data_IF_586008379637
#
_entry.id   IF_586008379637
#
_cell.length_a   1.000
_cell.length_b   1.000
_cell.length_c   1.000
_cell.angle_alpha   90.00
_cell.angle_beta   90.00
_cell.angle_gamma   90.00
#
_symmetry.space_group_name_H-M   'P 1'
#
loop_
_entity.id
_entity.type
_entity.pdbx_description
1 polymer ?
#
# COMPACT_ATOMS: atom_id res chain seq x y z
N UNK A 1 -17.85 16.48 -22.11
CA UNK A 1 -19.69 17.16 -21.68
C UNK A 1 -19.35 18.28 -22.14
N UNK A 2 -20.40 19.32 -22.75
CA UNK A 2 -19.88 20.70 -22.51
C UNK A 2 -20.57 21.04 -21.61
N UNK A 3 -20.58 20.79 -20.32
CA UNK A 3 -21.15 21.65 -19.19
C UNK A 3 -20.06 20.75 -18.01
N UNK A 4 -19.01 20.29 -18.39
CA UNK A 4 -18.39 19.46 -17.80
C UNK A 4 -17.57 20.37 -16.69
N UNK A 5 -17.38 19.92 -15.46
CA UNK A 5 -16.76 20.69 -14.12
C UNK A 5 -14.99 20.51 -14.78
N UNK A 6 -14.84 21.65 -14.93
CA UNK A 6 -13.51 21.77 -15.22
C UNK A 6 -12.47 22.24 -13.87
N UNK A 7 -11.22 22.07 -13.31
CA UNK A 7 -10.10 22.63 -12.50
C UNK A 7 -9.74 24.23 -13.07
N UNK A 8 -9.78 24.82 -11.94
CA UNK A 8 -8.88 26.14 -12.53
C UNK A 8 -7.80 26.23 -13.61
N UNK A 9 -7.44 27.37 -13.69
CA UNK A 9 -6.47 27.57 -14.65
C UNK A 9 -5.01 27.15 -13.92
N UNK A 10 -5.00 27.52 -12.78
CA UNK A 10 -3.84 27.01 -11.77
C UNK A 10 -3.71 25.71 -11.05
N UNK A 11 -5.30 25.24 -11.18
CA UNK A 11 -5.00 23.76 -10.75
C UNK A 11 -4.48 22.90 -11.74
N UNK A 12 -5.23 23.38 -13.27
CA UNK A 12 -5.20 22.72 -14.23
C UNK A 12 -3.39 22.58 -14.73
N UNK A 13 -2.66 23.60 -14.54
CA UNK A 13 -1.50 23.13 -14.55
C UNK A 13 -0.46 22.51 -13.46
N UNK A 14 -0.88 22.91 -12.15
CA UNK A 14 -0.26 21.75 -11.19
C UNK A 14 -1.08 19.88 -11.57
N UNK A 15 -1.63 19.80 -12.20
CA UNK A 15 -2.50 18.60 -12.43
C UNK A 15 -2.11 18.22 -13.75
N UNK A 16 -1.30 19.03 -14.76
CA UNK A 16 -0.39 18.42 -15.84
C UNK A 16 0.77 17.89 -15.25
N UNK A 17 1.43 19.03 -14.13
CA UNK A 17 2.25 18.66 -13.81
C UNK A 17 2.98 17.24 -12.93
N UNK A 18 1.61 17.14 -11.91
CA UNK A 18 1.51 16.23 -11.37
C UNK A 18 1.17 14.60 -11.81
N UNK A 19 0.60 14.66 -13.16
CA UNK A 19 0.62 13.63 -14.28
C UNK A 19 1.77 13.23 -14.69
N UNK A 20 2.85 13.99 -15.02
CA UNK A 20 3.85 13.83 -15.38
C UNK A 20 4.84 13.14 -14.03
N UNK A 21 5.06 13.65 -13.28
CA UNK A 21 5.72 13.31 -11.71
C UNK A 21 5.37 11.84 -11.09
N UNK A 22 3.88 11.71 -11.21
CA UNK A 22 3.50 10.53 -10.99
C UNK A 22 3.80 9.15 -12.15
N UNK A 23 3.90 9.52 -13.58
CA UNK A 23 4.13 8.77 -14.71
C UNK A 23 5.25 8.27 -14.33
N UNK A 24 6.30 8.90 -14.08
CA UNK A 24 7.77 8.79 -13.72
C UNK A 24 7.14 7.82 -12.27
N UNK A 25 6.74 7.92 -11.22
CA UNK A 25 6.99 6.91 -10.33
C UNK A 25 5.89 5.85 -10.40
N UNK A 26 5.58 5.59 -11.10
CA UNK A 26 4.87 4.53 -12.03
C UNK A 26 6.02 3.81 -12.65
N UNK A 27 6.32 4.72 -13.17
CA UNK A 27 7.70 3.81 -14.44
C UNK A 27 8.80 3.07 -13.22
N UNK A 28 9.37 3.92 -12.79
CA UNK A 28 10.18 3.32 -11.52
C UNK A 28 9.69 2.29 -10.56
N UNK A 29 8.52 2.06 -10.28
CA UNK A 29 8.31 1.27 -9.23
C UNK A 29 7.39 0.20 -9.61
N UNK A 30 6.75 0.22 -11.05
CA UNK A 30 5.80 -0.43 -11.57
C UNK A 30 6.53 -1.36 -12.86
N UNK A 31 7.74 -0.45 -13.78
CA UNK A 31 8.12 -0.31 -15.05
C UNK A 31 6.72 -1.07 -15.75
N UNK A 32 6.28 -0.41 -15.85
CA UNK A 32 4.88 -0.52 -17.00
C UNK A 32 3.52 0.14 -16.27
N UNK A 33 2.28 -0.39 -16.76
CA UNK A 33 1.05 -0.05 -16.01
C UNK A 33 0.69 1.11 -16.89
N UNK A 34 -0.70 1.72 -16.14
CA UNK A 34 -1.03 2.97 -16.18
C UNK A 34 -1.31 3.89 -15.19
N UNK A 35 -0.93 5.23 -15.14
CA UNK A 35 -1.83 5.95 -13.84
C UNK A 35 -2.59 7.33 -14.50
N UNK A 36 -3.28 7.74 -13.76
CA UNK A 36 -3.66 8.77 -14.36
C UNK A 36 -3.65 9.90 -12.83
N UNK A 37 -3.87 11.48 -13.03
CA UNK A 37 -4.29 12.32 -11.39
C UNK A 37 -4.50 13.19 -12.20
N UNK A 38 -6.10 13.07 -10.90
CA UNK A 38 -6.73 14.24 -11.49
C UNK A 38 -7.26 15.11 -9.91
N UNK A 39 -7.49 16.34 -10.24
CA UNK A 39 -7.31 17.65 -9.45
C UNK A 39 -8.32 18.03 -9.66
N UNK A 40 -9.50 18.74 -7.97
CA UNK A 40 -10.32 19.72 -8.14
C UNK A 40 -10.20 20.50 -6.46
N UNK A 41 -10.80 21.71 -6.91
CA UNK A 41 -10.65 23.12 -6.21
C UNK A 41 -11.74 22.54 -5.24
N UNK A 42 -11.41 23.39 -3.92
CA UNK A 42 -11.96 23.44 -2.65
C UNK A 42 -12.03 24.56 -2.34
N UNK A 43 -13.12 24.87 -1.31
CA UNK A 43 -12.96 26.21 -0.93
C UNK A 43 -11.96 26.94 -0.06
N UNK A 44 -11.03 26.10 0.60
CA UNK A 44 -9.86 26.17 1.43
C UNK A 44 -8.89 25.31 1.00
N UNK A 45 -8.74 25.24 -0.64
CA UNK A 45 -7.45 24.16 -1.05
C UNK A 45 -8.04 23.45 -2.35
N UNK A 46 -7.40 22.70 -2.33
CA UNK A 46 -7.67 21.15 -3.79
C UNK A 46 -7.54 19.84 -3.22
N UNK A 47 -8.06 18.88 -3.82
CA UNK A 47 -8.12 17.83 -3.61
C UNK A 47 -7.96 16.77 -4.76
N UNK A 48 -7.18 15.77 -4.47
CA UNK A 48 -6.68 15.14 -5.76
C UNK A 48 -6.96 13.81 -5.68
N UNK A 49 -6.98 13.01 -6.53
CA UNK A 49 -6.83 11.51 -6.68
C UNK A 49 -5.62 10.90 -8.05
N UNK A 50 -4.81 9.90 -7.70
CA UNK A 50 -3.84 9.60 -7.80
C UNK A 50 -4.46 8.21 -8.12
N UNK A 51 -3.99 7.27 -9.17
CA UNK A 51 -4.54 6.23 -9.53
C UNK A 51 -3.42 5.70 -10.87
N UNK A 52 -3.57 4.14 -10.48
CA UNK A 52 -2.18 3.16 -10.62
C UNK A 52 -2.94 2.04 -10.91
N UNK A 53 -2.62 1.68 -11.77
CA UNK A 53 -2.96 0.27 -12.23
C UNK A 53 -2.18 -0.47 -13.30
N UNK A 54 -1.83 -1.70 -12.54
CA UNK A 54 -0.68 -2.18 -13.14
C UNK A 54 -1.06 -3.72 -12.98
N UNK A 55 -1.68 -4.28 -14.32
CA UNK A 55 -1.67 -5.13 -14.92
C UNK A 55 -0.70 -6.12 -14.77
N UNK A 56 -0.58 -7.69 -14.91
CA UNK A 56 0.69 -8.31 -14.51
C UNK A 56 1.11 -8.94 -15.90
N UNK A 57 2.43 -9.55 -16.54
CA UNK A 57 2.48 -9.85 -17.93
C UNK A 57 1.76 -10.62 -18.99
N UNK A 58 0.70 -11.23 -17.91
CA UNK A 58 0.10 -12.26 -18.57
C UNK A 58 0.59 -13.62 -19.14
N UNK A 59 1.54 -13.91 -18.03
CA UNK A 59 1.45 -15.72 -18.10
C UNK A 59 0.60 -16.18 -17.84
N UNK A 60 0.09 -17.47 -18.80
CA UNK A 60 -1.15 -17.96 -18.49
C UNK A 60 -1.22 -19.15 -17.12
N UNK A 61 -0.11 -19.25 -16.27
CA UNK A 61 -0.07 -19.71 -15.20
C UNK A 61 -0.24 -18.53 -13.98
N UNK A 62 0.17 -17.34 -13.92
CA UNK A 62 -0.05 -16.28 -12.91
C UNK A 62 -0.38 -14.96 -13.40
N UNK A 63 -1.78 -14.76 -13.06
CA UNK A 63 -2.20 -13.84 -13.39
C UNK A 63 -2.04 -12.72 -11.90
N UNK A 64 -2.58 -11.68 -12.52
CA UNK A 64 -1.70 -10.54 -11.50
C UNK A 64 -2.34 -9.27 -11.77
N UNK A 65 -3.15 -8.83 -11.03
CA UNK A 65 -3.19 -7.21 -10.79
C UNK A 65 -3.49 -6.04 -9.64
N UNK A 66 -2.87 -5.17 -10.15
CA UNK A 66 -2.48 -4.21 -8.83
C UNK A 66 -2.84 -2.68 -9.15
N UNK A 67 -4.07 -2.45 -8.43
CA UNK A 67 -4.90 -1.05 -8.66
C UNK A 67 -4.29 -0.18 -7.14
N UNK A 68 -3.89 1.27 -7.11
CA UNK A 68 -3.48 2.08 -6.41
C UNK A 68 -4.26 3.38 -6.46
N UNK A 69 -5.24 3.49 -5.54
CA UNK A 69 -6.49 4.56 -5.62
C UNK A 69 -5.86 5.66 -4.18
N UNK A 70 -4.89 6.66 -4.38
CA UNK A 70 -4.38 7.54 -3.12
C UNK A 70 -5.61 8.99 -3.80
N UNK A 71 -6.03 9.11 -2.36
CA UNK A 71 -7.00 10.50 -2.49
C UNK A 71 -6.62 11.35 -1.70
N UNK A 72 -6.21 12.54 -1.99
CA UNK A 72 -5.82 13.83 -1.02
C UNK A 72 -6.33 15.07 -0.92
N UNK A 73 -5.99 15.10 -0.10
CA UNK A 73 -7.20 16.31 0.67
C UNK A 73 -5.72 17.43 0.98
N UNK A 74 -6.39 18.61 0.23
CA UNK A 74 -5.32 19.54 0.55
C UNK A 74 -6.05 20.97 1.11
N UNK A 75 -5.45 21.60 2.59
CA UNK A 75 -6.05 22.70 3.09
C UNK A 75 -4.78 23.40 3.26
N UNK A 76 -4.89 24.82 2.26
CA UNK A 76 -3.93 25.61 2.22
C UNK A 76 -3.69 26.58 3.18
N UNK A 77 -2.76 26.77 4.11
CA UNK A 77 -2.44 28.44 4.47
C UNK A 77 -1.38 29.06 3.85
N UNK A 78 -1.29 30.01 5.10
CA UNK A 78 0.53 31.15 4.00
C UNK A 78 0.95 30.55 3.30
N UNK A 79 2.12 29.85 4.12
CA UNK A 79 3.33 28.80 3.33
C UNK A 79 3.56 27.46 4.65
N UNK A 80 2.54 26.92 4.76
CA UNK A 80 2.10 25.50 4.81
C UNK A 80 0.67 25.15 4.69
N UNK A 81 0.86 24.15 4.30
CA UNK A 81 -0.53 22.90 4.19
C UNK A 81 -1.01 22.03 5.15
N UNK A 82 -1.68 21.75 5.32
CA UNK A 82 -2.10 20.15 5.89
C UNK A 82 -2.57 19.14 4.83
N UNK A 83 -2.11 18.38 4.72
CA UNK A 83 -2.39 16.88 3.53
C UNK A 83 -2.98 15.95 4.61
N UNK A 84 -4.12 15.52 4.04
CA UNK A 84 -5.08 13.93 3.97
C UNK A 84 -5.11 13.09 3.04
N UNK A 85 -4.19 12.20 3.10
CA UNK A 85 -4.21 11.05 1.95
C UNK A 85 -4.96 10.23 2.77
N UNK A 86 -5.98 9.37 2.18
CA UNK A 86 -6.26 8.01 1.99
C UNK A 86 -5.92 6.95 0.95
N UNK A 87 -5.18 6.36 1.07
CA UNK A 87 -4.95 5.49 0.27
C UNK A 87 -5.81 4.25 0.43
N UNK A 88 -5.56 3.27 -0.98
CA UNK A 88 -6.34 1.94 -1.22
C UNK A 88 -5.76 1.36 -1.95
N UNK A 89 -4.86 0.42 -1.46
CA UNK A 89 -4.33 -0.63 -2.26
C UNK A 89 -5.31 -1.77 -2.47
N UNK A 90 -5.61 -2.42 -4.32
CA UNK A 90 -5.97 -3.96 -4.02
C UNK A 90 -5.20 -4.85 -5.41
N UNK A 91 -5.17 -5.65 -4.35
CA UNK A 91 -4.40 -6.87 -5.01
C UNK A 91 -5.07 -7.77 -5.42
N UNK A 92 -5.00 -8.28 -6.84
CA UNK A 92 -5.67 -9.20 -7.35
C UNK A 92 -4.63 -10.58 -7.57
N UNK A 93 -4.16 -12.06 -7.18
CA UNK A 93 -3.42 -12.81 -8.24
C UNK A 93 -4.43 -14.22 -8.13
N UNK A 94 -4.24 -15.18 -9.19
CA UNK A 94 -4.38 -16.08 -9.19
C UNK A 94 -3.50 -16.99 -10.05
N UNK A 95 -3.20 -17.85 -9.33
CA UNK A 95 -2.23 -18.86 -9.70
C UNK A 95 -2.65 -20.46 -10.25
N UNK A 96 -2.64 -20.66 -11.44
CA UNK A 96 -3.69 -22.20 -11.97
C UNK A 96 -2.20 -22.82 -12.28
N UNK A 97 -1.64 -24.21 -11.21
CA UNK A 97 -0.68 -24.70 -10.85
C UNK A 97 -1.12 -26.28 -11.24
N UNK A 98 -0.59 -27.21 -11.70
CA UNK A 98 -1.16 -28.77 -11.87
C UNK A 98 -0.97 -29.16 -10.30
N UNK A 99 -0.06 -28.67 -9.15
CA UNK A 99 0.36 -29.39 -8.06
C UNK A 99 -0.59 -28.06 -6.85
N UNK A 100 -0.90 -27.21 -7.03
CA UNK A 100 -1.58 -25.97 -6.20
C UNK A 100 -3.20 -26.09 -6.78
N UNK A 101 -3.39 -26.71 -8.34
CA UNK A 101 -5.15 -26.13 -8.18
C UNK A 101 -4.75 -24.99 -8.63
N UNK A 102 -6.14 -24.46 -8.75
CA UNK A 102 -6.41 -22.94 -9.12
C UNK A 102 -6.44 -22.55 -7.64
N UNK A 103 -5.75 -21.43 -7.48
CA UNK A 103 -5.09 -20.53 -5.92
C UNK A 103 -6.28 -19.03 -6.43
N UNK A 104 -6.95 -18.26 -6.30
CA UNK A 104 -7.39 -16.67 -5.96
C UNK A 104 -7.23 -16.04 -4.76
N UNK A 105 -6.43 -15.51 -4.69
CA UNK A 105 -6.38 -14.25 -3.24
C UNK A 105 -6.40 -12.74 -4.04
N UNK A 106 -6.93 -12.40 -3.55
CA UNK A 106 -7.12 -10.85 -3.59
C UNK A 106 -8.35 -10.02 -2.73
N UNK A 107 -8.03 -8.91 -2.60
CA UNK A 107 -8.86 -8.11 -1.79
C UNK A 107 -8.01 -6.66 -1.28
N UNK A 108 -8.31 -5.83 -0.98
CA UNK A 108 -7.73 -4.81 -0.68
C UNK A 108 -7.50 -4.06 0.90
N UNK A 109 -6.52 -2.97 0.77
CA UNK A 109 -5.93 -2.42 2.09
C UNK A 109 -6.41 -1.39 1.77
N UNK A 110 -6.91 -0.55 3.00
CA UNK A 110 -7.26 1.18 3.10
C UNK A 110 -6.20 1.52 4.36
N UNK A 111 -5.73 2.59 4.41
CA UNK A 111 -4.96 3.52 5.03
C UNK A 111 -5.55 5.30 4.95
N UNK A 112 -5.36 5.62 6.42
CA UNK A 112 -5.15 7.53 5.69
C UNK A 112 -4.25 7.82 6.95
N UNK A 113 -3.42 8.63 6.53
CA UNK A 113 -2.28 9.86 7.12
C UNK A 113 -2.93 11.01 7.04
N UNK A 114 -2.58 11.60 7.88
CA UNK A 114 -2.27 13.24 7.71
C UNK A 114 -1.12 13.89 8.54
N UNK A 115 -0.93 14.82 7.52
CA UNK A 115 0.61 15.66 7.74
C UNK A 115 0.23 17.09 7.69
N UNK A 116 1.38 17.78 8.51
CA UNK A 116 1.66 19.27 7.66
C UNK A 116 2.71 19.17 7.32
N UNK A 117 3.06 20.64 6.22
CA UNK A 117 3.92 20.57 5.74
C UNK A 117 4.71 21.62 5.14
N UNK A 118 5.66 22.52 5.00
CA UNK A 118 5.47 23.59 4.24
C UNK A 118 5.78 23.76 2.99
N UNK A 119 5.50 24.73 2.28
CA UNK A 119 5.18 25.21 0.92
C UNK A 119 6.50 26.35 0.13
N UNK A 120 6.84 25.64 -0.66
CA UNK A 120 8.03 26.41 -1.08
C UNK A 120 8.33 26.17 -2.53
N UNK A 121 9.47 26.72 -3.50
CA UNK A 121 9.77 26.27 -4.80
C UNK A 121 10.33 25.64 -4.48
N UNK A 122 11.22 24.88 -3.08
CA UNK A 122 12.21 23.81 -3.52
C UNK A 122 11.11 22.62 -2.82
N UNK A 123 9.99 22.59 -2.09
CA UNK A 123 9.39 21.89 -1.69
C UNK A 123 7.76 21.88 -2.19
N UNK A 124 7.52 22.21 -3.46
CA UNK A 124 5.87 22.00 -4.22
C UNK A 124 5.21 20.98 -3.55
N UNK A 125 3.96 21.24 -3.58
CA UNK A 125 2.26 19.99 -3.55
C UNK A 125 2.67 18.74 -3.71
N UNK A 126 3.18 18.92 -4.72
CA UNK A 126 3.40 17.38 -5.54
C UNK A 126 4.85 16.74 -5.08
N UNK A 127 5.79 17.23 -4.39
CA UNK A 127 6.78 16.88 -3.63
C UNK A 127 6.37 16.25 -2.64
N UNK A 128 5.57 16.87 -1.64
CA UNK A 128 5.43 16.69 -0.45
C UNK A 128 4.15 15.83 -0.50
N UNK A 129 3.03 15.56 -1.40
CA UNK A 129 2.41 14.42 -2.02
C UNK A 129 3.08 13.47 -1.76
N UNK A 130 3.70 13.65 -3.55
CA UNK A 130 4.29 12.10 -3.86
C UNK A 130 5.45 10.98 -2.42
N UNK A 131 6.06 12.25 -1.42
CA UNK A 131 6.63 11.38 -0.58
C UNK A 131 5.49 10.73 0.55
N UNK A 132 4.13 11.34 0.46
CA UNK A 132 3.53 10.68 1.20
C UNK A 132 2.92 9.49 0.87
N UNK A 133 2.83 9.70 -0.72
CA UNK A 133 2.12 8.18 -1.18
C UNK A 133 3.12 6.95 -1.37
N UNK A 134 4.57 7.47 -1.35
CA UNK A 134 5.72 6.99 -1.63
C UNK A 134 5.70 6.18 -0.35
N UNK A 135 5.92 6.73 0.90
CA UNK A 135 5.53 5.99 2.06
C UNK A 135 4.10 5.20 2.18
N UNK A 136 3.06 5.76 2.19
CA UNK A 136 2.22 4.95 2.02
C UNK A 136 1.91 3.48 1.34
N UNK A 137 2.28 3.46 0.30
CA UNK A 137 2.45 2.58 -0.67
C UNK A 137 3.57 1.19 -0.12
N UNK A 138 4.28 2.16 0.29
CA UNK A 138 5.32 1.31 0.58
C UNK A 138 5.06 0.01 1.96
N UNK A 139 4.28 1.13 3.10
CA UNK A 139 3.20 0.27 4.07
C UNK A 139 2.53 -0.31 3.93
N UNK A 140 1.49 -0.05 2.84
CA UNK A 140 0.60 -0.79 2.69
C UNK A 140 1.38 -2.22 1.78
N UNK A 141 1.90 -2.14 0.86
CA UNK A 141 2.92 -3.39 0.16
C UNK A 141 3.38 -4.53 1.29
N UNK A 142 4.09 -3.80 1.76
CA UNK A 142 4.47 -4.46 3.25
C UNK A 142 3.74 -5.44 3.77
N UNK A 143 2.79 -4.42 4.30
CA UNK A 143 1.31 -5.75 4.81
C UNK A 143 0.54 -6.02 4.16
N UNK A 144 0.37 -5.80 3.09
CA UNK A 144 -0.47 -6.68 2.05
C UNK A 144 0.67 -8.11 1.73
N UNK A 145 1.63 -8.34 1.98
CA UNK A 145 2.71 -9.14 1.85
C UNK A 145 2.38 -10.29 3.18
N UNK A 146 2.20 -9.51 4.09
CA UNK A 146 2.00 -10.09 5.42
C UNK A 146 0.92 -10.88 5.31
N UNK A 147 -0.39 -9.96 5.22
CA UNK A 147 -1.53 -10.78 5.09
C UNK A 147 -1.55 -12.23 3.86
N UNK A 148 -1.07 -11.93 2.99
CA UNK A 148 -1.73 -12.30 1.94
C UNK A 148 -0.43 -13.49 1.73
N UNK A 149 0.17 -13.62 2.15
CA UNK A 149 1.70 -14.85 1.95
C UNK A 149 1.88 -15.35 3.33
N UNK A 150 1.42 -15.10 4.39
CA UNK A 150 1.81 -15.40 5.74
C UNK A 150 0.18 -16.02 6.59
N UNK A 151 -0.33 -15.00 6.21
CA UNK A 151 -1.40 -15.10 6.96
C UNK A 151 -2.66 -16.31 6.75
N UNK A 152 -2.72 -15.86 5.47
CA UNK A 152 -3.74 -17.32 4.82
C UNK A 152 -2.99 -18.26 4.39
N UNK A 153 -1.60 -18.58 4.78
CA UNK A 153 -0.72 -19.69 4.59
C UNK A 153 -1.10 -20.27 5.83
N UNK A 154 -0.73 -19.41 7.11
CA UNK A 154 -0.55 -19.81 8.65
C UNK A 154 -2.10 -20.70 8.70
N UNK A 155 -3.30 -19.90 7.93
CA UNK A 155 -4.86 -20.46 8.30
C UNK A 155 -4.79 -21.43 7.63
N UNK A 156 -4.74 -22.03 6.55
CA UNK A 156 -4.51 -23.25 5.57
C UNK A 156 -3.59 -24.43 6.51
N UNK A 157 -2.41 -24.08 6.33
CA UNK A 157 -1.59 -25.41 7.52
C UNK A 157 -2.52 -25.58 8.62
N UNK A 158 -2.99 -24.69 9.70
CA UNK A 158 -4.19 -24.78 10.47
C UNK A 158 -5.01 -25.72 10.81
N UNK A 159 -5.67 -25.66 9.04
CA UNK A 159 -6.93 -26.34 9.20
C UNK A 159 -6.54 -27.77 8.54
N UNK A 160 -5.02 -28.04 7.83
CA UNK A 160 -4.76 -29.32 7.39
C UNK A 160 -2.98 -29.19 7.40
N UNK A 161 -2.16 -29.73 8.59
CA UNK A 161 -1.20 -30.07 8.83
C UNK A 161 -0.89 -31.54 8.23
N UNK A 162 0.10 -31.28 7.32
CA UNK A 162 1.10 -32.04 7.23
C UNK A 162 2.30 -32.95 8.22
N UNK A 163 2.43 -32.20 8.92
CA UNK A 163 3.55 -32.44 10.38
C UNK A 163 2.10 -33.04 11.00
N UNK A 164 2.65 -34.39 11.62
CA UNK A 164 2.03 -34.83 12.83
C UNK A 164 1.99 -33.97 13.90
N UNK A 165 0.51 -34.37 14.82
CA UNK A 165 0.12 -33.43 15.88
C UNK A 165 0.88 -33.57 17.06
N UNK A 166 1.92 -34.82 16.89
CA UNK A 166 2.70 -34.99 18.35
C UNK A 166 3.54 -34.08 18.27
N UNK A 167 4.36 -33.41 16.98
CA UNK A 167 5.91 -32.90 16.37
C UNK A 167 5.18 -31.68 16.87
N UNK A 168 3.83 -30.65 16.38
CA UNK A 168 3.60 -29.56 17.10
C UNK A 168 2.93 -29.73 18.21
N UNK A 169 2.90 -30.45 19.23
CA UNK A 169 3.18 -30.87 20.70
C UNK A 169 4.29 -30.79 21.30
N UNK A 170 5.64 -31.47 20.75
CA UNK A 170 6.78 -30.97 20.87
C UNK A 170 7.20 -29.58 20.87
N UNK A 171 6.70 -28.86 19.82
CA UNK A 171 7.62 -28.02 19.19
C UNK A 171 6.68 -26.81 20.73
N UNK A 172 5.61 -26.84 21.01
CA UNK A 172 5.18 -26.07 21.91
C UNK A 172 5.50 -26.01 23.11
N UNK A 173 5.92 -27.43 23.32
CA UNK A 173 6.41 -27.91 24.67
C UNK A 173 7.86 -27.10 24.89
N UNK A 174 8.33 -27.48 23.51
CA UNK A 174 9.95 -26.73 23.75
C UNK A 174 10.12 -25.37 23.90
N UNK A 175 8.93 -24.04 23.09
CA UNK A 175 8.92 -22.78 23.08
C UNK A 175 8.46 -22.68 24.46
N UNK A 176 7.74 -23.27 25.45
CA UNK A 176 7.69 -23.01 26.79
C UNK A 176 8.60 -23.46 27.53
N UNK A 177 9.20 -24.45 27.49
CA UNK A 177 10.86 -24.40 27.89
C UNK A 177 11.58 -23.47 27.98
N UNK A 178 11.77 -23.13 26.57
CA UNK A 178 12.84 -21.44 25.81
C UNK A 178 12.41 -20.55 26.54
N UNK A 179 11.34 -20.16 26.43
CA UNK A 179 10.77 -19.07 27.41
C UNK A 179 10.60 -18.79 28.54
N UNK A 180 10.41 -20.08 29.67
CA UNK A 180 11.09 -20.23 30.67
C UNK A 180 12.11 -20.26 31.10
N UNK A 181 13.12 -20.49 30.56
CA UNK A 181 14.76 -20.65 30.86
C UNK A 181 14.84 -19.27 30.56
N UNK A 182 14.36 -18.38 29.64
CA UNK A 182 14.89 -16.93 29.39
C UNK A 182 14.54 -16.32 30.35
N UNK A 183 12.95 -16.68 30.79
CA UNK A 183 12.48 -15.72 32.22
C UNK A 183 13.86 -16.16 33.31
N UNK A 184 13.94 -17.33 33.85
CA UNK A 184 14.64 -17.88 34.79
C UNK A 184 16.32 -17.01 34.55
N UNK A 185 17.07 -17.19 33.25
CA UNK A 185 18.21 -16.25 33.44
C UNK A 185 18.23 -14.88 33.72
N UNK A 186 16.98 -14.35 33.22
CA UNK A 186 16.85 -12.79 33.15
C UNK A 186 16.54 -12.42 34.64
N UNK A 187 16.04 -13.39 35.31
CA UNK A 187 15.88 -13.07 37.29
C UNK A 187 17.02 -13.51 37.64
N UNK A 188 18.10 -13.80 37.19
CA UNK A 188 19.59 -14.54 38.13
C UNK A 188 20.55 -13.38 37.33
N UNK A 189 20.20 -12.85 36.59
CA UNK A 189 21.00 -11.13 36.43
C UNK A 189 20.80 -9.77 36.92
N UNK A 190 19.82 -9.99 37.46
CA UNK A 190 19.46 -8.72 38.73
C UNK A 190 19.49 -9.04 39.65
N UNK A 191 20.21 -10.15 40.19
CA UNK A 191 20.41 -10.86 41.51
C UNK A 191 22.04 -10.66 41.31
#
# INVERSE_FOLDING_TARGET
LEDGSMPSERLRKLEIDANHAFDQYREMYFEGGVSSVYLWDLDHGFAGVILIKKAGDGSKKIKGCWDSIHVVEVQEKSRSARYKLTSTAMLWLQTNKTGSGTMNLGGSLTRQVESEANVSEASPHIANIGKMVEDMENKIRNTLNEIYFGKTKDIVNGLRSVQPLSDQKAQALLRQDLAAALQKRQAKADN
#
